data_IF_171118728073
#
_entry.id   IF_171118728073
#
_cell.length_a   1.000
_cell.length_b   1.000
_cell.length_c   1.000
_cell.angle_alpha   90.00
_cell.angle_beta   90.00
_cell.angle_gamma   90.00
#
_symmetry.space_group_name_H-M   'P 1'
#
loop_
_entity.id
_entity.type
_entity.pdbx_description
1 polymer ?
#
# COMPACT_ATOMS: atom_id res chain seq x y z
N UNK A 1 -49.21 -72.65 -49.95
CA UNK A 1 -49.67 -70.93 -49.62
C UNK A 1 -50.36 -70.81 -48.31
N UNK A 2 -49.84 -70.63 -46.82
CA UNK A 2 -50.47 -69.91 -46.19
C UNK A 2 -48.92 -69.78 -45.49
N UNK A 3 -49.16 -68.01 -45.02
CA UNK A 3 -48.41 -67.80 -44.18
C UNK A 3 -48.49 -67.81 -42.15
N UNK A 4 -47.07 -68.35 -41.52
CA UNK A 4 -47.23 -68.10 -40.55
C UNK A 4 -46.81 -67.02 -40.00
N UNK A 5 -47.64 -66.52 -38.81
CA UNK A 5 -47.05 -65.51 -38.24
C UNK A 5 -46.26 -65.76 -36.72
N UNK A 6 -45.07 -64.88 -36.59
CA UNK A 6 -44.60 -65.59 -35.44
C UNK A 6 -44.57 -64.35 -34.58
N UNK A 7 -45.05 -64.08 -33.60
CA UNK A 7 -45.46 -63.75 -32.51
C UNK A 7 -43.86 -63.30 -31.81
N UNK A 8 -43.38 -62.19 -31.67
CA UNK A 8 -42.26 -61.21 -31.15
C UNK A 8 -42.92 -61.30 -29.98
N UNK A 9 -42.69 -61.80 -28.54
CA UNK A 9 -42.54 -61.60 -27.13
C UNK A 9 -41.28 -60.58 -26.94
N UNK A 10 -41.89 -59.24 -27.09
CA UNK A 10 -40.61 -58.13 -26.43
C UNK A 10 -40.68 -58.70 -24.63
N UNK A 11 -39.54 -58.12 -24.62
CA UNK A 11 -39.06 -58.51 -22.77
C UNK A 11 -38.20 -57.52 -22.75
N UNK A 12 -39.00 -56.28 -21.74
CA UNK A 12 -38.75 -55.17 -20.94
C UNK A 12 -38.00 -55.19 -20.41
N UNK A 13 -36.35 -55.51 -20.28
CA UNK A 13 -35.14 -55.09 -19.50
C UNK A 13 -35.41 -54.24 -18.34
N UNK A 14 -36.00 -54.08 -17.83
CA UNK A 14 -35.77 -52.48 -16.93
C UNK A 14 -34.22 -52.39 -16.42
N UNK A 15 -33.65 -51.38 -17.45
CA UNK A 15 -32.29 -50.89 -17.03
C UNK A 15 -32.48 -49.79 -15.40
N UNK A 16 -32.33 -50.71 -14.41
CA UNK A 16 -31.94 -49.61 -13.49
C UNK A 16 -30.79 -48.93 -13.51
N UNK A 17 -30.97 -47.75 -14.29
CA UNK A 17 -29.71 -46.87 -14.10
C UNK A 17 -29.55 -46.69 -12.82
N UNK A 18 -28.54 -46.91 -11.98
CA UNK A 18 -27.46 -46.23 -11.45
C UNK A 18 -27.23 -44.69 -11.18
N UNK A 19 -27.99 -43.85 -10.85
CA UNK A 19 -27.54 -42.55 -10.88
C UNK A 19 -26.22 -42.65 -9.66
N UNK A 20 -24.85 -43.27 -9.78
CA UNK A 20 -23.90 -42.90 -9.07
C UNK A 20 -23.76 -41.06 -8.84
N UNK A 21 -23.59 -40.57 -7.60
CA UNK A 21 -23.50 -39.21 -7.49
C UNK A 21 -22.37 -39.29 -7.70
N UNK A 22 -21.54 -38.23 -8.75
CA UNK A 22 -20.37 -37.53 -8.84
C UNK A 22 -19.91 -37.30 -8.43
N UNK A 23 -18.73 -37.65 -7.38
CA UNK A 23 -18.42 -36.83 -6.34
C UNK A 23 -17.51 -35.43 -7.20
N UNK A 24 -17.87 -34.04 -6.26
CA UNK A 24 -17.23 -33.07 -7.32
C UNK A 24 -15.82 -32.87 -6.59
N UNK A 25 -14.84 -33.11 -7.67
CA UNK A 25 -14.17 -33.60 -7.96
C UNK A 25 -12.84 -32.11 -7.86
N UNK A 26 -12.41 -31.41 -6.90
CA UNK A 26 -11.27 -30.26 -6.60
C UNK A 26 -10.13 -30.26 -7.57
N UNK A 27 -10.28 -29.23 -8.97
CA UNK A 27 -9.00 -30.03 -9.45
C UNK A 27 -8.12 -28.26 -9.28
N UNK A 28 -6.59 -28.33 -8.68
CA UNK A 28 -5.26 -27.13 -8.64
C UNK A 28 -5.64 -26.64 -9.80
N UNK A 29 -5.80 -25.45 -9.87
CA UNK A 29 -5.46 -24.51 -11.44
C UNK A 29 -4.82 -23.80 -10.88
N UNK A 30 -3.87 -22.76 -12.04
CA UNK A 30 -2.59 -21.93 -11.81
C UNK A 30 -3.04 -20.95 -12.63
N UNK A 31 -3.47 -19.66 -12.46
CA UNK A 31 -3.91 -18.67 -13.12
C UNK A 31 -2.58 -17.93 -14.21
N UNK A 32 -2.72 -18.05 -14.53
CA UNK A 32 -1.42 -17.00 -15.98
C UNK A 32 -1.86 -15.99 -16.38
N UNK A 33 -3.28 -15.33 -16.24
CA UNK A 33 -3.42 -14.15 -16.03
C UNK A 33 -2.52 -12.59 -15.54
N UNK A 34 -2.30 -11.70 -16.81
CA UNK A 34 -1.43 -10.89 -16.51
C UNK A 34 -2.50 -9.70 -16.00
N UNK A 35 -2.02 -8.87 -14.78
CA UNK A 35 -2.55 -7.64 -14.66
C UNK A 35 -1.84 -6.24 -15.09
N UNK A 36 -2.89 -5.79 -15.86
CA UNK A 36 -2.15 -4.50 -16.25
C UNK A 36 -2.13 -3.79 -14.60
N UNK A 37 -1.30 -3.07 -14.92
CA UNK A 37 -0.60 -2.00 -13.76
C UNK A 37 -1.01 -0.39 -14.63
N UNK A 38 -1.68 -0.13 -14.32
CA UNK A 38 -2.61 1.55 -15.14
C UNK A 38 -2.51 2.17 -14.05
N UNK A 39 -1.53 2.40 -12.72
CA UNK A 39 -1.51 3.36 -11.75
C UNK A 39 -1.14 5.21 -12.12
N UNK A 40 -2.12 5.78 -12.15
CA UNK A 40 -1.46 7.15 -12.10
C UNK A 40 -0.58 7.58 -11.05
N UNK A 41 0.19 8.42 -11.24
CA UNK A 41 0.94 9.26 -10.36
C UNK A 41 1.71 10.60 -10.72
N UNK A 42 2.13 11.66 -9.89
CA UNK A 42 2.77 12.37 -9.71
C UNK A 42 4.03 12.22 -9.45
N UNK A 43 5.30 12.66 -9.76
CA UNK A 43 6.97 12.49 -9.65
C UNK A 43 7.36 14.13 -9.51
N UNK A 44 7.62 14.24 -8.19
CA UNK A 44 8.72 15.67 -8.29
C UNK A 44 10.35 15.26 -7.51
N UNK A 45 10.93 15.58 -8.72
CA UNK A 45 12.49 15.65 -8.13
C UNK A 45 12.75 17.37 -7.57
N UNK A 46 13.82 17.60 -7.28
CA UNK A 46 14.47 18.64 -7.00
C UNK A 46 15.25 19.34 -7.65
N UNK A 47 15.48 20.48 -7.25
CA UNK A 47 16.24 21.42 -8.05
C UNK A 47 17.51 20.84 -8.95
N UNK A 48 18.08 20.83 -8.25
CA UNK A 48 19.79 20.09 -8.19
C UNK A 48 19.71 18.99 -8.72
N UNK A 49 18.49 18.48 -8.77
CA UNK A 49 18.23 16.97 -9.67
C UNK A 49 19.12 16.70 -11.47
N UNK A 50 18.75 18.38 -11.94
CA UNK A 50 19.07 18.37 -12.98
C UNK A 50 20.42 18.57 -13.44
N UNK A 51 21.54 19.60 -12.43
CA UNK A 51 22.47 19.98 -12.60
C UNK A 51 23.17 18.49 -11.66
N UNK A 52 23.16 17.71 -10.96
CA UNK A 52 23.56 16.62 -10.17
C UNK A 52 23.72 15.11 -10.96
N UNK A 53 25.11 14.54 -10.56
CA UNK A 53 24.36 13.30 -11.18
C UNK A 53 24.01 12.41 -9.47
N UNK A 54 24.65 12.90 -8.04
CA UNK A 54 24.15 11.87 -7.65
C UNK A 54 22.72 11.02 -7.24
N UNK A 55 22.65 10.37 -6.02
CA UNK A 55 20.95 9.57 -5.72
C UNK A 55 20.50 10.34 -5.17
N UNK A 56 19.38 10.28 -4.84
CA UNK A 56 18.50 11.11 -3.86
C UNK A 56 17.58 10.43 -3.77
N UNK A 57 17.31 10.89 -1.79
CA UNK A 57 16.18 9.95 -1.20
C UNK A 57 15.02 10.32 -1.90
N UNK A 58 13.95 8.75 -1.62
CA UNK A 58 12.76 8.93 -2.23
C UNK A 58 11.69 9.15 -0.88
N UNK A 59 10.69 9.36 -1.00
CA UNK A 59 9.97 9.58 -0.64
C UNK A 59 8.34 9.22 -1.20
N UNK A 60 7.65 7.72 -0.97
CA UNK A 60 6.24 7.71 -1.34
C UNK A 60 5.09 8.40 -0.29
N UNK A 61 4.60 9.19 -1.01
CA UNK A 61 4.02 9.79 -0.50
C UNK A 61 2.36 9.40 -1.00
N UNK A 62 1.28 9.10 0.13
CA UNK A 62 0.48 8.30 0.22
C UNK A 62 -0.87 9.69 0.95
N UNK A 63 -1.45 9.40 -0.35
CA UNK A 63 -2.90 10.55 0.34
C UNK A 63 -3.71 10.05 0.72
N UNK A 64 -5.23 11.12 1.34
CA UNK A 64 -5.91 10.30 2.24
C UNK A 64 -7.13 10.22 1.13
N UNK A 65 -8.76 10.36 1.59
CA UNK A 65 -9.71 9.39 0.66
C UNK A 65 -9.55 10.41 -0.38
N UNK A 66 -10.19 12.04 -0.04
CA UNK A 66 -10.41 12.89 -1.14
C UNK A 66 -9.84 13.09 -2.66
N UNK A 67 -8.46 12.42 -2.52
CA UNK A 67 -7.76 12.34 -3.74
C UNK A 67 -8.22 11.42 -4.32
N UNK A 68 -8.70 10.13 -4.08
CA UNK A 68 -9.00 8.85 -5.18
C UNK A 68 -9.51 9.21 -6.13
N UNK A 69 -9.32 8.37 -6.97
CA UNK A 69 -9.98 8.52 -8.54
C UNK A 69 -8.75 8.56 -9.70
N UNK A 70 -9.46 8.61 -10.68
CA UNK A 70 -9.50 8.74 -12.00
C UNK A 70 -8.32 9.93 -12.43
N UNK A 71 -8.71 11.37 -11.67
CA UNK A 71 -8.12 12.05 -12.27
C UNK A 71 -6.84 13.02 -11.21
N UNK A 72 -5.75 13.31 -12.09
CA UNK A 72 -4.29 12.67 -11.11
C UNK A 72 -4.14 14.21 -10.28
N UNK A 73 -5.34 15.39 -11.01
CA UNK A 73 -4.88 17.08 -10.23
C UNK A 73 -5.42 17.25 -8.97
N UNK A 74 -6.71 15.93 -8.65
CA UNK A 74 -7.00 15.81 -7.03
C UNK A 74 -5.62 15.62 -5.84
N UNK A 75 -4.82 14.62 -6.72
CA UNK A 75 -3.41 14.47 -5.66
C UNK A 75 -3.34 16.00 -5.12
N UNK A 76 -2.71 17.20 -5.85
CA UNK A 76 -2.65 18.36 -5.82
C UNK A 76 -3.09 19.13 -4.79
N UNK A 77 -3.83 18.54 -4.32
CA UNK A 77 -4.88 19.57 -3.34
C UNK A 77 -4.29 19.02 -1.64
N UNK A 78 -3.78 17.97 -1.34
CA UNK A 78 -3.62 18.26 0.23
C UNK A 78 -1.65 17.45 -0.50
N UNK A 79 -1.57 17.04 0.85
CA UNK A 79 -0.02 16.76 0.89
C UNK A 79 1.29 17.52 0.75
N UNK A 80 2.11 16.48 0.03
CA UNK A 80 3.20 16.80 -0.11
C UNK A 80 3.07 17.56 -1.64
N UNK A 81 2.42 16.86 -2.48
CA UNK A 81 2.04 17.74 -3.79
C UNK A 81 1.12 19.10 -3.91
N UNK A 82 0.53 19.47 -3.10
CA UNK A 82 -0.02 20.96 -2.82
C UNK A 82 1.21 21.69 -2.12
N UNK A 83 1.87 21.20 -1.06
CA UNK A 83 2.84 21.93 -1.02
C UNK A 83 3.91 22.18 -1.87
N UNK A 84 4.61 21.12 -2.82
CA UNK A 84 5.00 21.07 -4.38
C UNK A 84 5.06 22.56 -4.97
N UNK A 85 3.11 22.06 -5.39
CA UNK A 85 2.39 23.71 -5.94
C UNK A 85 2.38 24.69 -5.35
N UNK A 86 2.84 25.05 -4.87
CA UNK A 86 2.70 26.13 -3.53
C UNK A 86 4.16 26.82 -3.43
N UNK A 87 5.25 25.94 -4.20
CA UNK A 87 6.59 26.22 -4.05
C UNK A 87 7.41 25.89 -3.03
N UNK A 88 6.87 25.00 -2.25
CA UNK A 88 8.07 24.10 -1.30
C UNK A 88 8.87 23.54 -1.94
N UNK A 89 10.28 23.80 -1.40
CA UNK A 89 10.92 22.85 -2.17
C UNK A 89 11.89 21.64 -1.40
N UNK A 90 11.31 20.06 -1.36
CA UNK A 90 12.29 19.39 -0.86
C UNK A 90 13.84 18.94 -1.76
N UNK A 91 14.64 18.18 -0.24
CA UNK A 91 16.10 17.89 -0.99
C UNK A 91 15.67 16.17 -1.59
N UNK A 92 14.77 16.04 -1.73
CA UNK A 92 14.29 14.44 -1.94
C UNK A 92 13.45 14.35 -3.48
N UNK A 93 13.11 13.13 -3.83
CA UNK A 93 11.88 12.59 -4.73
C UNK A 93 10.57 12.34 -3.94
N UNK A 94 10.18 12.88 -3.94
CA UNK A 94 8.63 12.33 -4.03
C UNK A 94 7.49 11.74 -5.25
N UNK A 95 7.42 10.23 -4.79
CA UNK A 95 6.71 9.94 -5.88
C UNK A 95 4.91 9.60 -5.16
N UNK A 96 3.92 10.09 -5.76
CA UNK A 96 2.78 10.34 -5.50
C UNK A 96 1.85 9.77 -5.96
N UNK A 97 1.54 8.52 -5.85
CA UNK A 97 0.13 7.49 -6.64
C UNK A 97 -0.74 7.46 -6.26
N UNK A 98 -1.36 8.02 -6.97
CA UNK A 98 -2.93 8.27 -7.07
C UNK A 98 -3.33 6.56 -6.86
N UNK A 99 -4.24 6.92 -5.36
CA UNK A 99 -5.62 5.50 -5.35
C UNK A 99 -6.46 5.94 -6.44
N UNK A 100 -6.83 4.60 -7.47
CA UNK A 100 -7.56 4.74 -8.14
C UNK A 100 -8.95 4.28 -7.77
N UNK A 101 -9.76 3.96 -6.72
CA UNK A 101 -10.91 4.16 -5.94
C UNK A 101 -10.77 5.37 -4.80
N UNK A 102 -11.99 6.07 -4.85
CA UNK A 102 -12.41 6.88 -3.47
C UNK A 102 -13.07 6.27 -2.43
N UNK A 103 -13.27 4.89 -2.65
CA UNK A 103 -13.97 4.13 -1.42
C UNK A 103 -12.91 2.93 -0.29
N UNK A 104 -12.25 2.43 -1.83
CA UNK A 104 -11.30 1.73 -1.16
C UNK A 104 -9.71 1.74 -0.75
N UNK A 105 -8.99 1.10 0.00
CA UNK A 105 -7.79 0.99 0.34
C UNK A 105 -6.84 0.98 -0.84
N UNK A 106 -5.88 1.40 -0.43
CA UNK A 106 -4.25 1.53 -1.90
C UNK A 106 -4.59 -0.09 -2.35
N UNK A 107 -4.24 -0.24 -4.10
CA UNK A 107 -3.46 -1.56 -4.10
C UNK A 107 -2.55 -1.69 -4.16
N UNK A 108 -1.93 -2.14 -3.35
CA UNK A 108 -0.49 -2.02 -2.92
C UNK A 108 0.19 -2.47 -3.60
N UNK A 109 0.01 -3.78 -4.57
CA UNK A 109 0.98 -4.47 -5.41
C UNK A 109 0.97 -3.45 -6.49
N UNK A 110 0.15 -2.67 -7.10
CA UNK A 110 0.10 -1.95 -7.82
C UNK A 110 0.85 -0.79 -7.75
N UNK A 111 0.95 0.06 -6.41
CA UNK A 111 1.81 0.94 -6.15
C UNK A 111 3.12 0.29 -5.88
N UNK A 112 3.34 -0.73 -5.85
CA UNK A 112 4.88 -1.45 -5.57
C UNK A 112 5.09 -1.37 -6.77
N UNK A 113 4.45 -2.15 -7.63
CA UNK A 113 4.85 -2.27 -8.94
C UNK A 113 5.41 -0.79 -9.78
N UNK A 114 4.61 0.22 -9.59
CA UNK A 114 5.17 1.94 -9.86
C UNK A 114 6.07 2.30 -9.39
N UNK A 115 6.04 1.88 -7.84
CA UNK A 115 7.05 2.21 -7.25
C UNK A 115 8.63 2.06 -7.99
N UNK A 116 8.37 0.80 -8.25
CA UNK A 116 10.16 -0.07 -8.36
C UNK A 116 10.39 0.49 -10.37
N UNK A 117 9.36 0.70 -10.93
CA UNK A 117 9.29 1.57 -12.26
C UNK A 117 10.13 3.28 -11.93
N UNK A 118 9.75 3.45 -11.38
CA UNK A 118 9.99 4.75 -10.78
C UNK A 118 11.58 4.64 -10.30
N UNK A 119 11.97 3.73 -9.48
CA UNK A 119 13.07 3.56 -8.85
C UNK A 119 14.12 3.41 -9.65
N UNK A 120 13.64 2.45 -10.99
CA UNK A 120 14.37 2.01 -12.40
C UNK A 120 15.15 2.97 -13.15
N UNK A 121 13.82 4.24 -13.37
CA UNK A 121 13.94 5.51 -13.91
C UNK A 121 15.00 6.84 -13.56
N UNK A 122 14.82 6.49 -12.43
CA UNK A 122 15.20 7.61 -11.37
C UNK A 122 16.71 7.22 -10.55
N UNK A 123 17.32 8.34 -10.40
CA UNK A 123 18.64 8.34 -9.57
C UNK A 123 18.12 8.43 -7.90
N UNK A 124 17.74 7.28 -7.04
CA UNK A 124 17.23 7.18 -6.45
C UNK A 124 18.03 6.26 -5.75
N UNK A 125 18.72 6.72 -4.14
CA UNK A 125 19.43 5.82 -3.16
C UNK A 125 18.67 4.79 -2.45
N UNK A 126 18.81 3.63 -3.23
CA UNK A 126 17.77 2.39 -2.31
C UNK A 126 17.87 2.52 -0.90
N UNK A 127 18.91 2.86 -0.58
CA UNK A 127 18.83 2.52 1.04
C UNK A 127 18.62 4.04 2.02
N UNK A 128 17.50 4.40 1.18
CA UNK A 128 16.83 6.13 1.23
C UNK A 128 15.43 6.14 0.73
N UNK A 129 14.77 4.96 0.87
CA UNK A 129 13.32 5.14 0.22
C UNK A 129 12.23 5.20 1.45
N UNK A 130 11.54 6.03 1.68
CA UNK A 130 10.55 6.34 2.93
C UNK A 130 9.39 5.85 2.07
N UNK A 131 7.93 5.91 2.54
CA UNK A 131 6.79 5.89 2.90
C UNK A 131 6.37 6.76 4.04
N UNK A 132 5.55 7.50 3.21
CA UNK A 132 4.03 8.75 4.01
C UNK A 132 3.24 8.93 3.61
N UNK A 133 2.35 8.65 4.83
CA UNK A 133 1.05 8.78 4.27
C UNK A 133 0.13 8.93 5.85
N UNK A 134 -1.05 9.68 4.46
CA UNK A 134 -2.19 10.11 5.55
C UNK A 134 -3.42 9.57 5.51
N UNK A 135 -4.87 9.39 6.72
CA UNK A 135 -5.45 8.92 6.68
C UNK A 135 -5.77 7.31 5.74
N UNK A 136 -6.51 7.11 4.99
CA UNK A 136 -6.12 5.80 3.62
C UNK A 136 -4.86 5.54 3.62
N UNK A 137 -4.05 6.67 3.04
CA UNK A 137 -2.81 6.49 2.92
C UNK A 137 -1.68 5.95 3.98
N UNK A 138 -2.19 6.88 5.22
CA UNK A 138 -1.49 6.04 6.59
C UNK A 138 -1.70 4.24 6.40
N UNK A 139 -3.36 3.69 5.87
CA UNK A 139 -3.12 2.21 6.64
C UNK A 139 -2.35 1.71 4.86
N UNK A 140 -2.07 2.58 3.88
CA UNK A 140 -1.39 2.26 2.89
C UNK A 140 0.41 2.33 3.13
N UNK A 141 0.50 2.90 4.09
CA UNK A 141 2.05 3.23 4.85
C UNK A 141 2.49 2.11 5.42
N UNK A 142 1.66 1.42 6.51
CA UNK A 142 1.52 -0.08 6.83
C UNK A 142 1.76 -1.02 6.50
N UNK A 143 0.76 -1.04 5.21
CA UNK A 143 0.73 -2.26 4.25
C UNK A 143 2.41 -2.23 3.75
N UNK A 144 2.52 -1.23 3.02
CA UNK A 144 3.78 -1.58 2.12
C UNK A 144 5.17 -1.75 3.08
N UNK A 145 5.27 -1.33 3.68
CA UNK A 145 6.38 -1.73 4.97
C UNK A 145 6.25 -2.97 5.80
N UNK A 146 5.14 -3.61 5.25
CA UNK A 146 4.42 -5.23 6.21
C UNK A 146 4.76 -5.90 5.18
N UNK A 147 4.31 -5.25 3.81
CA UNK A 147 4.46 -6.30 2.45
C UNK A 147 5.71 -6.23 1.96
N UNK A 148 6.36 -5.19 1.87
CA UNK A 148 7.54 -4.93 1.19
C UNK A 148 8.97 -4.66 2.25
N UNK A 149 9.64 -5.22 3.35
CA UNK A 149 10.24 -4.95 4.29
C UNK A 149 11.35 -4.89 4.04
N UNK A 150 11.64 -5.00 2.67
CA UNK A 150 13.48 -4.69 1.90
C UNK A 150 13.44 -3.45 1.17
N UNK A 151 12.41 -2.44 1.39
CA UNK A 151 12.01 -1.14 0.30
C UNK A 151 12.19 -0.23 1.23
N UNK A 152 11.40 -0.28 2.48
CA UNK A 152 11.99 0.97 3.24
C UNK A 152 12.16 1.52 4.09
N UNK A 153 13.25 2.41 4.52
CA UNK A 153 13.95 2.51 5.83
C UNK A 153 13.28 2.98 6.74
N UNK A 154 12.57 3.76 6.96
CA UNK A 154 11.15 4.18 7.43
C UNK A 154 9.67 4.47 6.86
N UNK A 155 8.87 4.70 7.71
CA UNK A 155 7.44 4.40 7.29
C UNK A 155 6.72 5.68 8.36
N UNK A 156 6.03 6.73 8.03
CA UNK A 156 5.36 7.99 8.44
C UNK A 156 3.68 7.62 8.52
N UNK A 157 3.17 6.85 9.13
CA UNK A 157 2.02 6.78 9.07
C UNK A 157 1.33 7.96 10.22
N UNK A 158 0.34 8.88 9.25
CA UNK A 158 -0.70 9.87 10.10
C UNK A 158 -1.94 9.30 9.79
N UNK A 159 -3.03 8.90 11.25
CA UNK A 159 -4.19 9.46 11.32
C UNK A 159 -4.67 8.09 10.82
N UNK A 160 -3.83 6.79 10.91
CA UNK A 160 -4.00 5.50 9.82
C UNK A 160 -4.02 4.45 10.86
N UNK A 161 -4.43 3.17 10.68
CA UNK A 161 -4.31 1.71 11.01
C UNK A 161 -3.66 0.99 10.37
N UNK A 162 -3.65 -0.21 11.04
CA UNK A 162 -2.95 -1.29 10.04
C UNK A 162 -3.32 -2.53 11.13
N UNK A 163 -2.96 -3.49 10.28
CA UNK A 163 -3.13 -5.06 10.94
C UNK A 163 -1.70 -5.43 11.80
N UNK A 164 -1.68 -5.48 13.08
CA UNK A 164 -1.20 -5.36 14.22
C UNK A 164 -0.11 -6.70 14.28
N UNK A 165 -0.87 -8.12 13.50
CA UNK A 165 -0.28 -9.44 13.48
C UNK A 165 0.77 -9.62 12.16
N UNK A 166 0.51 -8.44 11.54
CA UNK A 166 1.51 -8.28 10.19
C UNK A 166 2.95 -7.89 10.52
N UNK A 167 2.92 -6.72 11.56
CA UNK A 167 4.16 -5.94 11.96
C UNK A 167 5.55 -7.06 11.88
N UNK A 168 5.16 -7.84 12.58
CA UNK A 168 6.69 -9.34 12.60
C UNK A 168 7.09 -9.47 11.14
N UNK A 169 6.35 -9.04 9.79
CA UNK A 169 7.24 -8.79 8.60
C UNK A 169 7.84 -7.56 8.51
N UNK A 170 7.39 -6.71 9.14
CA UNK A 170 8.52 -5.29 8.89
C UNK A 170 10.08 -5.32 9.36
N UNK A 171 10.58 -5.15 8.73
CA UNK A 171 11.81 -4.87 8.88
C UNK A 171 12.77 -4.40 10.09
N UNK A 172 13.50 -5.56 10.81
CA UNK A 172 14.16 -5.27 12.10
C UNK A 172 14.90 -3.58 12.00
N UNK A 173 15.36 -3.20 10.76
CA UNK A 173 16.22 -2.07 10.79
C UNK A 173 15.23 -0.85 10.65
N UNK A 174 14.12 -0.85 10.18
CA UNK A 174 13.53 0.34 9.69
C UNK A 174 13.05 0.93 10.67
N UNK A 175 12.50 2.25 10.74
CA UNK A 175 12.30 3.27 11.81
C UNK A 175 10.54 3.46 11.50
N UNK A 176 10.07 3.55 12.28
CA UNK A 176 8.59 4.26 12.77
C UNK A 176 8.60 5.41 13.20
N UNK A 177 7.79 6.15 12.95
CA UNK A 177 7.33 7.42 13.61
C UNK A 177 5.72 7.80 13.32
N UNK A 178 5.19 7.52 13.86
CA UNK A 178 3.31 7.26 14.18
C UNK A 178 2.61 9.14 14.37
N UNK A 179 1.96 9.29 13.54
CA UNK A 179 1.23 10.69 14.16
C UNK A 179 0.09 10.55 14.48
N UNK A 180 -1.01 11.35 15.30
CA UNK A 180 -2.33 11.31 15.36
C UNK A 180 -2.80 12.14 16.70
N UNK A 181 -3.81 12.63 15.89
CA UNK A 181 -4.66 13.82 17.15
C UNK A 181 -5.98 13.24 17.92
N UNK A 182 -6.06 13.81 19.25
CA UNK A 182 -6.93 13.38 20.28
C UNK A 182 -8.27 13.23 19.77
N UNK A 183 -8.60 14.69 19.19
CA UNK A 183 -9.87 14.71 18.44
C UNK A 183 -10.34 14.28 16.85
N UNK A 184 -9.56 13.38 16.65
CA UNK A 184 -9.65 12.68 15.62
C UNK A 184 -11.18 11.53 15.77
N UNK A 185 -12.12 11.75 15.18
CA UNK A 185 -13.47 11.99 14.93
C UNK A 185 -13.58 10.72 13.50
N UNK A 186 -12.99 10.58 12.79
CA UNK A 186 -12.78 9.47 11.58
C UNK A 186 -12.06 8.28 11.79
N UNK A 187 -11.05 8.17 12.13
CA UNK A 187 -9.73 7.01 12.36
C UNK A 187 -9.57 6.96 14.09
N UNK A 188 -9.78 6.40 15.04
CA UNK A 188 -9.70 6.19 16.26
C UNK A 188 -8.53 6.24 16.36
N UNK A 189 -7.86 7.05 17.30
CA UNK A 189 -6.57 7.23 18.44
C UNK A 189 -5.69 5.67 18.40
N UNK A 190 -6.64 4.77 18.68
CA UNK A 190 -6.43 3.40 19.24
C UNK A 190 -5.81 2.37 17.97
N UNK A 191 -5.88 3.06 16.75
CA UNK A 191 -5.62 2.51 15.69
C UNK A 191 -4.03 2.56 15.97
N UNK A 192 -3.76 3.93 15.82
CA UNK A 192 -2.35 4.14 16.00
C UNK A 192 -1.44 3.67 17.40
N UNK A 193 -1.88 3.48 18.39
CA UNK A 193 -1.80 3.13 19.63
C UNK A 193 -1.49 1.21 19.70
N UNK A 194 -2.74 0.71 19.23
CA UNK A 194 -2.34 -0.73 19.01
C UNK A 194 -1.08 -1.12 17.51
N UNK A 195 -1.21 -0.30 17.24
CA UNK A 195 0.00 -0.34 15.63
C UNK A 195 1.62 -0.03 16.71
N UNK A 196 1.67 0.69 17.15
CA UNK A 196 2.95 1.62 17.94
C UNK A 196 3.13 0.52 19.40
N UNK A 197 2.36 -0.16 20.01
CA UNK A 197 2.64 -1.00 21.11
C UNK A 197 2.94 -2.31 20.76
N UNK A 198 2.40 -2.58 19.38
CA UNK A 198 2.37 -4.39 18.54
C UNK A 198 4.27 -3.67 18.34
N UNK A 199 4.90 -2.57 17.86
CA UNK A 199 6.48 -2.61 17.37
C UNK A 199 6.94 -2.67 18.80
N UNK A 200 6.94 -1.96 19.60
CA UNK A 200 8.17 -1.78 20.82
C UNK A 200 7.49 -3.56 21.35
N UNK A 201 6.64 -4.13 21.28
CA UNK A 201 6.50 -5.68 21.84
C UNK A 201 7.66 -6.40 20.62
N UNK A 202 7.80 -5.82 19.52
CA UNK A 202 8.82 -6.60 18.59
C UNK A 202 10.06 -6.00 18.70
N UNK A 203 10.04 -4.83 19.79
CA UNK A 203 11.53 -3.87 19.42
C UNK A 203 11.89 -3.32 18.79
N UNK A 204 10.75 -3.17 17.52
CA UNK A 204 11.00 -2.20 16.56
C UNK A 204 11.47 -0.40 16.85
N UNK A 205 12.81 -0.11 16.04
CA UNK A 205 12.41 1.27 16.17
C UNK A 205 11.24 2.10 15.79
N UNK A 206 10.78 2.84 16.73
CA UNK A 206 9.44 3.24 16.68
C UNK A 206 8.80 4.45 18.18
N UNK A 207 8.58 5.26 17.13
CA UNK A 207 8.01 6.71 18.03
C UNK A 207 6.49 6.87 17.75
N UNK A 208 5.26 7.09 18.91
CA UNK A 208 4.19 8.11 18.72
C UNK A 208 4.26 9.14 19.13
N UNK A 209 3.75 10.20 18.11
CA UNK A 209 3.42 11.87 18.67
C UNK A 209 2.08 11.59 18.81
N UNK A 210 1.43 11.99 19.69
CA UNK A 210 0.11 12.41 19.87
C UNK A 210 -0.40 13.46 20.21
N UNK A 211 -1.36 14.71 18.82
CA UNK A 211 -1.53 15.88 18.89
C UNK A 211 -2.65 16.05 19.79
N UNK A 212 -2.64 16.50 20.90
CA UNK A 212 -3.40 16.97 21.61
C UNK A 212 -4.60 18.01 20.90
N UNK A 213 -6.08 17.91 21.09
CA UNK A 213 -6.96 18.74 20.53
C UNK A 213 -6.63 19.16 18.94
N UNK A 214 -6.27 17.95 18.32
CA UNK A 214 -6.14 18.14 16.99
C UNK A 214 -7.25 17.20 16.22
N UNK A 215 -7.81 17.67 15.33
CA UNK A 215 -8.58 16.60 14.71
C UNK A 215 -7.95 15.65 13.36
N UNK A 216 -9.02 14.71 12.65
CA UNK A 216 -8.30 14.13 11.25
C UNK A 216 -7.50 15.05 10.50
N UNK A 217 -8.12 16.18 10.14
CA UNK A 217 -7.80 17.06 8.86
C UNK A 217 -6.73 17.90 9.60
N UNK A 218 -6.22 17.96 10.65
CA UNK A 218 -5.14 19.03 11.17
C UNK A 218 -3.67 18.48 11.38
N UNK A 219 -4.59 17.20 11.64
CA UNK A 219 -3.09 16.14 11.72
C UNK A 219 -1.55 16.15 10.83
N UNK A 220 -2.41 16.33 9.32
CA UNK A 220 -1.64 15.84 8.60
C UNK A 220 -0.50 17.89 8.12
N UNK A 221 -1.77 18.44 8.82
CA UNK A 221 -0.86 19.74 8.39
C UNK A 221 0.27 19.99 9.32
N UNK A 222 -0.06 19.61 10.19
CA UNK A 222 0.74 19.77 11.59
C UNK A 222 2.27 18.91 11.47
N UNK A 223 2.08 17.57 11.19
CA UNK A 223 3.11 16.71 10.65
C UNK A 223 4.20 17.91 9.56
N UNK A 224 3.39 17.51 8.42
CA UNK A 224 4.08 18.28 7.12
C UNK A 224 4.70 19.59 6.93
N UNK A 225 4.37 20.04 8.07
CA UNK A 225 5.02 21.74 8.57
C UNK A 225 6.36 21.09 9.87
N UNK A 226 6.48 20.04 10.35
CA UNK A 226 7.15 19.99 11.19
C UNK A 226 8.52 19.56 10.66
N UNK A 227 9.65 20.66 10.13
CA UNK A 227 10.52 19.90 10.16
C UNK A 227 11.51 18.98 10.50
N UNK A 228 11.19 18.96 12.25
CA UNK A 228 11.97 17.19 12.99
C UNK A 228 11.82 16.24 12.06
N UNK A 229 10.42 16.01 11.44
CA UNK A 229 9.71 15.12 10.84
C UNK A 229 11.15 14.84 9.40
N UNK A 230 10.97 15.63 8.73
CA UNK A 230 11.75 15.39 7.25
C UNK A 230 13.43 15.56 8.11
N UNK A 231 13.90 16.25 8.95
CA UNK A 231 15.06 15.85 9.88
C UNK A 231 15.39 14.54 10.06
N UNK A 232 14.35 13.73 11.14
CA UNK A 232 14.40 12.30 11.46
C UNK A 232 14.11 11.42 9.74
N UNK A 233 13.37 11.85 9.32
CA UNK A 233 13.83 10.77 7.88
C UNK A 233 14.72 10.50 7.05
N UNK A 234 15.38 11.71 6.97
CA UNK A 234 16.59 11.85 5.95
C UNK A 234 18.24 11.11 6.90
N UNK A 235 17.87 10.87 8.11
CA UNK A 235 18.75 10.23 8.46
C UNK A 235 18.58 9.05 8.95
N UNK A 236 17.32 8.04 7.92
CA UNK A 236 16.74 6.79 8.54
C UNK A 236 17.22 6.21 7.28
N UNK A 237 18.17 4.94 7.29
CA UNK A 237 18.67 4.15 6.28
C UNK A 237 18.57 3.16 6.33
N UNK A 238 17.94 2.04 5.38
CA UNK A 238 18.19 0.76 4.97
C UNK A 238 19.19 0.05 4.50
N UNK A 239 20.28 -0.72 4.77
CA UNK A 239 21.55 -1.36 4.10
C UNK A 239 20.28 -2.35 3.02
N UNK A 240 21.28 -2.47 1.75
CA UNK A 240 20.22 -3.36 1.14
C UNK A 240 20.67 -4.25 1.43
N UNK A 241 19.66 -5.70 0.95
CA UNK A 241 20.53 -7.38 1.81
C UNK A 241 21.49 -7.56 0.96
N UNK A 242 23.07 -8.03 1.49
CA UNK A 242 23.44 -8.46 0.83
C UNK A 242 23.38 -9.67 0.30
N UNK A 243 23.87 -9.33 -1.48
CA UNK A 243 23.31 -10.21 -2.55
C UNK A 243 24.24 -11.42 -2.74
#
# INVERSE_FOLDING_TARGET
MKKGLLSAVLGAALAASIFGAALADQVAMTSTATVKNDLNYLIYTPDAYTTSNETYPLVVWLHGGDQGGSDIEKVKSSGLPKLIEEGKQFPFLVFSPQNPSEELLYPIEKVKSALDEVIAKHRVDPARIYVVGYSRGGFGAWALAEQFPETFAAAVPIAGGGNRHYLNRTNEKAAFWIFHGTNDDVIPLSDSVIMYERLKTLKRNAKLTVFEDVDHSAVEQAVLNDQQVWDWLLKQRLEPAAQ
#
